data_IF_465569981843
#
_entry.id   IF_465569981843
#
_cell.length_a   1.000
_cell.length_b   1.000
_cell.length_c   1.000
_cell.angle_alpha   90.00
_cell.angle_beta   90.00
_cell.angle_gamma   90.00
#
_symmetry.space_group_name_H-M   'P 1'
#
loop_
_entity.id
_entity.type
_entity.pdbx_description
1 polymer ?
#
# COMPACT_ATOMS: atom_id res chain seq x y z
N UNK A 1 -27.93 -2.11 10.68
CA UNK A 1 -26.74 -0.89 10.91
C UNK A 1 -26.18 -1.32 9.18
N UNK A 2 -25.78 -0.46 8.83
CA UNK A 2 -25.18 0.01 7.06
C UNK A 2 -23.65 -0.26 7.71
N UNK A 3 -22.98 -0.78 6.47
CA UNK A 3 -22.09 -1.11 6.56
C UNK A 3 -20.87 0.01 7.30
N UNK A 4 -21.40 1.46 6.78
CA UNK A 4 -21.00 2.45 7.37
C UNK A 4 -21.24 2.95 8.59
N UNK A 5 -22.34 2.90 9.05
CA UNK A 5 -22.37 2.87 10.35
C UNK A 5 -21.83 2.04 11.41
N UNK A 6 -21.76 0.88 10.77
CA UNK A 6 -20.90 -0.24 11.46
C UNK A 6 -19.53 0.00 12.25
N UNK A 7 -19.24 0.45 10.95
CA UNK A 7 -17.41 0.95 11.24
C UNK A 7 -17.41 1.72 11.86
N UNK A 8 -18.02 2.95 11.88
CA UNK A 8 -17.96 4.78 12.44
C UNK A 8 -18.17 4.35 14.03
N UNK A 9 -19.54 3.40 14.22
CA UNK A 9 -19.79 3.01 15.56
C UNK A 9 -19.06 2.21 16.28
N UNK A 10 -18.33 1.15 16.05
CA UNK A 10 -16.76 0.51 16.11
C UNK A 10 -15.84 1.35 16.37
N UNK A 11 -15.62 2.18 15.51
CA UNK A 11 -14.23 3.25 15.68
C UNK A 11 -14.57 4.41 16.73
N UNK A 12 -15.89 4.99 17.48
CA UNK A 12 -16.71 5.49 18.21
C UNK A 12 -16.54 4.36 19.57
N UNK A 13 -15.91 3.29 19.87
CA UNK A 13 -16.76 2.09 20.92
C UNK A 13 -18.14 2.13 20.79
N UNK A 14 -18.60 2.06 20.14
CA UNK A 14 -20.52 2.50 20.33
C UNK A 14 -21.25 1.03 19.93
N UNK A 15 -22.17 0.42 20.53
CA UNK A 15 -22.65 -0.81 20.26
C UNK A 15 -22.59 -0.92 18.85
N UNK A 16 -22.56 -2.48 17.96
CA UNK A 16 -22.62 -2.48 16.68
C UNK A 16 -23.75 -3.74 16.72
N UNK A 17 -24.30 -4.21 15.74
CA UNK A 17 -25.45 -5.27 15.22
C UNK A 17 -24.56 -6.20 15.07
N UNK A 18 -23.18 -6.57 14.93
CA UNK A 18 -22.45 -7.28 14.66
C UNK A 18 -20.85 -6.62 14.28
N UNK A 19 -19.80 -7.37 15.05
CA UNK A 19 -18.89 -6.92 15.00
C UNK A 19 -18.47 -6.49 13.70
N UNK A 20 -17.75 -5.10 13.29
CA UNK A 20 -17.27 -5.19 11.53
C UNK A 20 -16.13 -6.07 11.48
N UNK A 21 -16.00 -6.48 9.88
CA UNK A 21 -15.02 -6.91 9.23
C UNK A 21 -14.42 -7.04 8.00
N UNK A 22 -13.33 -7.11 7.41
CA UNK A 22 -12.90 -7.19 6.04
C UNK A 22 -12.12 -7.91 5.55
N UNK A 23 -11.40 -8.61 4.74
CA UNK A 23 -11.03 -9.50 4.23
C UNK A 23 -9.83 -8.88 3.12
N UNK A 24 -8.67 -8.80 2.78
CA UNK A 24 -8.15 -8.11 1.86
C UNK A 24 -6.60 -9.37 1.42
N UNK A 25 -6.02 -9.16 0.34
CA UNK A 25 -4.78 -9.77 -0.28
C UNK A 25 -3.99 -8.90 -1.15
N UNK A 26 -2.85 -9.39 -1.64
CA UNK A 26 -2.19 -9.45 -2.60
C UNK A 26 -3.13 -9.60 -4.11
N UNK A 27 -2.91 -9.55 -5.49
CA UNK A 27 -3.44 -9.91 -6.34
C UNK A 27 -2.27 -9.41 -7.50
N UNK A 28 -1.12 -10.26 -7.19
CA UNK A 28 0.07 -10.46 -7.84
C UNK A 28 0.27 -10.73 -9.64
N UNK A 29 -0.82 -11.44 -10.01
CA UNK A 29 -1.16 -11.67 -11.40
C UNK A 29 -1.67 -9.84 -12.51
N UNK A 30 -2.69 -9.17 -11.69
CA UNK A 30 -2.94 -8.07 -11.99
C UNK A 30 -3.16 -6.84 -11.66
N UNK A 31 -2.17 -6.87 -10.23
CA UNK A 31 -1.83 -5.46 -9.49
C UNK A 31 -1.19 -4.33 -10.57
N UNK A 32 -0.21 -5.15 -11.37
CA UNK A 32 0.59 -3.66 -12.58
C UNK A 32 -0.58 -2.88 -13.13
N UNK A 33 -1.70 -3.55 -13.13
CA UNK A 33 -2.93 -3.21 -13.98
C UNK A 33 -4.21 -2.57 -13.15
N UNK A 34 -4.04 -0.89 -13.27
CA UNK A 34 -4.43 -0.54 -12.29
C UNK A 34 -6.44 -0.81 -12.49
N UNK A 35 -6.73 -1.38 -13.55
CA UNK A 35 -8.11 -1.61 -13.64
C UNK A 35 -8.58 -3.16 -13.00
N UNK A 36 -7.55 -3.88 -13.81
CA UNK A 36 -7.21 -5.29 -13.48
C UNK A 36 -7.59 -5.42 -11.67
N UNK A 37 -6.67 -4.56 -11.03
CA UNK A 37 -6.56 -4.47 -9.67
C UNK A 37 -7.44 -4.35 -9.17
N UNK A 38 -8.76 -3.41 -9.55
CA UNK A 38 -9.92 -2.53 -8.78
C UNK A 38 -10.87 -3.62 -9.51
N UNK A 39 -11.16 -4.31 -10.25
CA UNK A 39 -11.87 -5.21 -10.36
C UNK A 39 -11.94 -6.51 -9.47
N UNK A 40 -10.43 -6.82 -9.67
CA UNK A 40 -10.58 -7.88 -8.99
C UNK A 40 -10.93 -7.58 -7.38
N UNK A 41 -10.34 -6.75 -6.90
CA UNK A 41 -10.54 -6.11 -5.14
C UNK A 41 -11.90 -6.14 -5.13
N UNK A 42 -12.72 -5.30 -6.34
CA UNK A 42 -14.26 -5.65 -6.20
C UNK A 42 -14.88 -6.82 -6.00
N UNK A 43 -14.52 -7.91 -6.88
CA UNK A 43 -15.14 -9.38 -7.03
C UNK A 43 -14.83 -9.96 -5.70
N UNK A 44 -13.43 -9.93 -4.75
CA UNK A 44 -12.98 -10.21 -3.91
C UNK A 44 -14.10 -9.58 -2.50
N UNK A 45 -14.20 -8.49 -2.52
CA UNK A 45 -15.27 -7.56 -1.89
C UNK A 45 -16.94 -8.45 -1.78
N UNK A 46 -17.48 -8.32 -2.98
CA UNK A 46 -18.56 -8.87 -3.15
C UNK A 46 -18.62 -10.74 -2.96
N UNK A 47 -17.62 -11.29 -3.30
CA UNK A 47 -17.50 -12.59 -1.94
C UNK A 47 -17.59 -12.89 -0.80
N UNK A 48 -17.11 -11.57 -0.23
CA UNK A 48 -17.03 -11.60 0.85
C UNK A 48 -17.92 -11.16 1.94
N UNK A 49 -18.41 -10.32 1.14
CA UNK A 49 -19.36 -8.89 1.87
C UNK A 49 -18.65 -8.09 2.95
N UNK A 50 -17.28 -7.79 2.58
CA UNK A 50 -16.45 -7.28 3.80
C UNK A 50 -17.05 -5.88 4.51
N UNK A 51 -17.11 -4.78 5.11
CA UNK A 51 -17.90 -3.55 6.03
C UNK A 51 -16.84 -2.43 5.57
N UNK A 52 -15.49 -2.70 5.11
CA UNK A 52 -15.07 -1.95 4.69
C UNK A 52 -13.76 -2.48 3.48
N UNK A 53 -13.61 -1.87 1.98
CA UNK A 53 -12.62 -2.30 1.20
C UNK A 53 -11.25 -1.42 1.36
N UNK A 54 -11.08 -2.21 1.87
CA UNK A 54 -9.18 -2.28 1.46
C UNK A 54 -8.38 -2.11 0.38
N UNK A 55 -8.30 -1.11 -0.07
CA UNK A 55 -7.42 -1.49 -1.18
C UNK A 55 -5.75 -1.53 -1.17
N UNK A 56 -5.16 -2.94 -1.76
CA UNK A 56 -4.02 -3.35 -1.34
C UNK A 56 -3.29 -2.81 -2.83
N UNK A 57 -1.81 -2.38 -3.00
CA UNK A 57 -1.54 -2.00 -3.97
C UNK A 57 -0.51 -2.99 -4.65
N UNK A 58 0.47 -2.90 -5.54
CA UNK A 58 1.45 -3.41 -5.66
C UNK A 58 2.58 -3.50 -4.37
N UNK A 59 3.48 -4.24 -4.01
CA UNK A 59 4.70 -3.88 -3.45
C UNK A 59 5.29 -2.31 -3.37
N UNK A 60 5.87 -2.41 -4.51
CA UNK A 60 6.66 -1.54 -5.06
C UNK A 60 5.97 0.13 -4.74
N UNK A 61 4.85 0.19 -5.64
CA UNK A 61 4.52 1.55 -5.22
C UNK A 61 4.63 2.45 -4.61
N UNK A 62 5.56 2.47 -3.52
CA UNK A 62 5.67 3.42 -2.72
C UNK A 62 7.27 3.52 -2.54
N UNK A 63 7.69 2.69 -3.50
CA UNK A 63 9.64 3.19 -3.47
C UNK A 63 9.81 3.21 -4.89
N UNK A 64 9.18 2.36 -5.72
CA UNK A 64 9.78 2.33 -7.32
C UNK A 64 10.21 3.91 -7.96
N UNK A 65 9.39 4.65 -7.52
CA UNK A 65 9.70 6.02 -8.31
C UNK A 65 11.70 6.47 -7.86
N UNK A 66 11.81 5.93 -6.25
CA UNK A 66 13.65 6.19 -6.27
C UNK A 66 14.75 5.16 -6.53
N UNK A 67 14.01 3.95 -8.03
CA UNK A 67 14.67 3.05 -8.11
C UNK A 67 14.66 1.68 -7.08
N UNK A 68 13.69 1.56 -6.65
CA UNK A 68 13.70 0.26 -5.84
C UNK A 68 13.08 -0.64 -7.36
N UNK A 69 13.46 -2.22 -7.27
CA UNK A 69 13.14 -2.91 -8.50
C UNK A 69 12.04 -4.14 -7.82
N UNK A 70 11.04 -4.71 -7.81
CA UNK A 70 10.65 -6.17 -7.45
C UNK A 70 10.98 -6.88 -8.08
N UNK A 71 11.24 -8.14 -7.86
CA UNK A 71 11.65 -9.48 -8.02
C UNK A 71 10.30 -9.95 -9.19
N UNK A 72 10.26 -11.36 -10.23
CA UNK A 72 9.30 -11.69 -10.53
C UNK A 72 8.87 -12.83 -9.80
N UNK A 73 9.69 -13.35 -9.00
CA UNK A 73 9.01 -14.67 -7.63
C UNK A 73 7.63 -13.44 -7.16
N UNK A 74 6.72 -14.66 -6.97
CA UNK A 74 5.29 -13.46 -6.04
C UNK A 74 6.12 -14.97 -4.73
N UNK A 75 5.97 -14.44 -3.73
CA UNK A 75 5.76 -14.73 -2.60
C UNK A 75 4.39 -15.57 -2.12
N UNK A 76 4.21 -16.19 -0.71
CA UNK A 76 3.10 -17.05 -0.91
C UNK A 76 2.26 -16.01 -0.29
N UNK A 77 2.25 -14.91 0.22
CA UNK A 77 1.41 -14.12 0.78
C UNK A 77 0.90 -13.13 -0.03
N UNK A 78 1.73 -13.09 -1.54
CA UNK A 78 1.53 -12.49 -3.12
C UNK A 78 2.05 -11.42 -2.99
N UNK A 79 3.11 -10.63 -2.16
CA UNK A 79 4.14 -10.21 -2.40
C UNK A 79 5.31 -10.16 -3.61
N UNK A 80 6.35 -9.35 -3.87
CA UNK A 80 6.87 -9.51 -4.79
C UNK A 80 8.37 -9.12 -4.02
N UNK A 81 9.20 -9.79 -3.70
CA UNK A 81 10.51 -9.15 -3.21
C UNK A 81 10.69 -7.89 -3.36
N UNK A 82 11.48 -6.98 -2.60
CA UNK A 82 12.54 -6.21 -3.46
C UNK A 82 13.86 -6.37 -3.87
N UNK A 83 14.57 -6.73 -5.11
CA UNK A 83 15.65 -7.07 -5.90
C UNK A 83 16.62 -6.28 -5.92
N UNK A 84 16.60 -5.12 -5.79
CA UNK A 84 17.16 -3.45 -5.97
C UNK A 84 16.34 -2.76 -5.26
N UNK A 85 17.38 -2.23 -4.22
CA UNK A 85 17.14 -1.59 -2.96
C UNK A 85 17.62 0.16 -3.87
N UNK A 86 16.57 1.30 -3.14
CA UNK A 86 17.04 2.63 -3.81
C UNK A 86 18.75 3.23 -3.19
N UNK A 87 18.59 3.06 -1.86
CA UNK A 87 19.07 2.98 -0.94
C UNK A 87 20.82 1.89 -0.76
N UNK A 88 21.99 1.96 -1.00
CA UNK A 88 22.64 1.16 -1.38
C UNK A 88 23.85 1.70 -0.09
N UNK A 89 24.33 2.57 0.03
CA UNK A 89 25.20 3.01 0.71
C UNK A 89 24.62 5.00 1.67
N UNK A 90 25.08 4.69 3.10
CA UNK A 90 24.72 5.83 3.34
C UNK A 90 24.25 7.07 2.90
N UNK A 91 25.47 7.49 1.83
CA UNK A 91 25.53 8.52 0.97
C UNK A 91 24.00 8.38 0.18
N UNK A 92 23.64 7.14 -0.35
CA UNK A 92 21.92 7.62 -0.85
C UNK A 92 20.83 7.96 -0.77
N UNK A 93 20.66 8.39 0.71
CA UNK A 93 19.84 8.55 1.79
C UNK A 93 19.41 10.30 1.14
N UNK A 94 20.50 11.13 0.64
CA UNK A 94 20.51 12.23 0.07
C UNK A 94 19.78 11.97 -1.02
N UNK A 95 19.63 10.94 -1.78
CA UNK A 95 18.64 11.03 -2.68
C UNK A 95 17.48 10.92 -2.97
N UNK A 96 16.84 10.30 -1.70
CA UNK A 96 15.56 10.34 -1.50
C UNK A 96 14.85 11.95 -1.12
N UNK A 97 14.03 12.50 -1.82
CA UNK A 97 13.84 13.70 -2.54
C UNK A 97 12.60 13.54 -2.85
N UNK A 98 11.15 14.48 -2.24
CA UNK A 98 9.81 14.36 -2.96
C UNK A 98 9.84 14.20 -4.43
N UNK A 99 8.81 12.95 -4.72
CA UNK A 99 8.72 12.72 -6.64
C UNK A 99 7.20 13.25 -6.80
N UNK A 100 7.05 14.04 -8.27
CA UNK A 100 5.28 14.98 -8.75
C UNK A 100 4.92 13.45 -8.68
N UNK A 101 3.66 13.00 -7.78
CA UNK A 101 2.69 12.16 -8.01
C UNK A 101 2.36 11.54 -9.45
N UNK A 102 2.06 12.91 -10.61
CA UNK A 102 1.13 12.71 -11.06
C UNK A 102 2.12 11.60 -12.12
N UNK A 103 3.08 11.66 -12.01
CA UNK A 103 3.83 10.59 -12.94
C UNK A 103 4.83 9.34 -12.25
N UNK A 104 4.16 8.97 -11.22
CA UNK A 104 4.50 7.94 -10.67
C UNK A 104 3.67 6.70 -10.78
N UNK A 105 4.28 5.49 -9.71
CA UNK A 105 3.71 4.19 -9.29
C UNK A 105 2.18 4.55 -8.03
N UNK A 106 2.58 5.79 -7.63
CA UNK A 106 1.54 6.63 -6.83
C UNK A 106 -0.19 6.92 -7.99
N UNK A 107 0.17 7.44 -9.24
CA UNK A 107 -0.51 7.70 -9.88
C UNK A 107 -1.46 5.91 -10.60
N UNK A 108 -0.72 5.47 -10.73
CA UNK A 108 -1.22 4.17 -10.48
C UNK A 108 -2.09 3.42 -9.45
N UNK A 109 -1.96 3.86 -8.64
CA UNK A 109 -2.53 3.47 -7.08
C UNK A 109 -3.97 4.38 -7.10
N UNK A 110 -3.49 5.82 -7.33
CA UNK A 110 -4.98 6.58 -7.38
C UNK A 110 -5.74 6.41 -8.12
N UNK A 111 -5.57 5.98 -9.66
CA UNK A 111 -6.15 5.60 -10.64
C UNK A 111 -6.75 4.34 -10.10
N UNK A 112 -6.39 3.31 -9.28
CA UNK A 112 -7.29 1.56 -8.65
C UNK A 112 -8.40 2.71 -7.86
N UNK A 113 -7.78 3.46 -6.70
CA UNK A 113 -8.68 3.60 -5.91
C UNK A 113 -10.16 4.50 -6.51
N UNK A 114 -9.47 5.54 -7.72
CA UNK A 114 -10.89 6.11 -8.55
C UNK A 114 -11.97 4.85 -9.03
N UNK A 115 -11.24 4.05 -9.51
CA UNK A 115 -11.80 2.99 -10.15
C UNK A 115 -12.73 1.78 -9.31
N UNK A 116 -12.58 1.80 -8.00
CA UNK A 116 -13.22 1.51 -7.05
C UNK A 116 -14.43 2.05 -6.77
N UNK A 117 -14.11 2.93 -6.09
CA UNK A 117 -15.12 4.41 -5.88
C UNK A 117 -16.15 4.98 -6.85
N UNK A 118 -15.68 5.53 -7.94
CA UNK A 118 -15.93 5.80 -9.11
C UNK A 118 -16.91 4.95 -10.28
N UNK A 119 -15.98 3.91 -10.80
CA UNK A 119 -16.84 3.40 -11.62
C UNK A 119 -17.80 1.89 -11.08
N UNK A 120 -17.19 1.28 -10.37
CA UNK A 120 -17.90 0.26 -9.84
C UNK A 120 -18.77 0.60 -8.43
N UNK A 121 -18.58 1.52 -7.47
CA UNK A 121 -19.18 2.55 -6.74
C UNK A 121 -19.15 1.65 -5.30
N UNK A 122 -18.02 0.84 -5.05
CA UNK A 122 -18.02 0.34 -3.70
C UNK A 122 -19.02 0.54 -2.37
N UNK A 123 -19.95 -0.70 -2.07
CA UNK A 123 -21.00 -0.23 -0.88
C UNK A 123 -20.86 0.19 0.28
N UNK A 124 -19.04 0.90 0.50
CA UNK A 124 -19.13 0.78 1.90
C UNK A 124 -17.31 1.74 1.57
N UNK A 125 -16.76 2.07 2.70
CA UNK A 125 -15.35 3.21 2.92
C UNK A 125 -14.83 2.31 2.32
N UNK A 126 -13.90 2.50 1.05
CA UNK A 126 -12.94 2.21 0.39
C UNK A 126 -11.70 3.09 1.31
N UNK A 127 -11.16 2.29 1.87
CA UNK A 127 -9.37 2.34 2.69
C UNK A 127 -8.41 2.04 1.36
N UNK A 128 -7.58 2.97 0.64
CA UNK A 128 -6.17 2.86 0.51
C UNK A 128 -5.12 2.78 1.75
N UNK A 129 -3.99 1.96 1.17
CA UNK A 129 -3.22 1.33 2.00
C UNK A 129 -1.84 2.80 2.02
N UNK A 130 -1.42 3.56 3.23
CA UNK A 130 -0.43 4.30 3.05
C UNK A 130 0.66 3.59 4.16
N UNK A 131 2.26 3.30 3.81
CA UNK A 131 2.70 3.10 4.55
C UNK A 131 3.49 3.97 5.39
N UNK A 132 4.19 3.12 6.76
CA UNK A 132 4.77 4.46 7.80
C UNK A 132 5.64 5.23 6.88
N UNK A 133 6.77 6.14 7.09
CA UNK A 133 8.09 6.14 6.93
C UNK A 133 8.83 5.37 7.17
N UNK A 134 8.90 4.60 8.53
CA UNK A 134 10.07 3.85 8.76
C UNK A 134 9.80 2.31 7.96
N UNK A 135 8.42 2.27 7.74
CA UNK A 135 8.01 0.85 6.64
C UNK A 135 8.91 1.19 5.20
N UNK A 136 8.80 2.52 4.61
CA UNK A 136 9.21 2.88 3.41
C UNK A 136 11.12 2.97 3.67
N UNK A 137 11.71 3.63 4.96
CA UNK A 137 12.78 3.11 4.71
C UNK A 137 13.08 1.70 4.64
N UNK A 138 12.44 0.75 5.10
CA UNK A 138 12.77 -0.09 5.14
C UNK A 138 12.86 -1.10 3.64
N UNK A 139 11.69 -0.71 3.15
CA UNK A 139 11.51 -0.96 1.67
C UNK A 139 12.53 -0.25 0.84
N UNK A 140 13.39 0.92 0.90
CA UNK A 140 14.11 1.76 0.32
C UNK A 140 15.50 1.47 0.56
N UNK A 141 16.11 0.20 1.56
CA UNK A 141 17.17 0.45 2.19
C UNK A 141 17.52 -1.48 2.51
N UNK A 142 16.81 -2.07 2.36
CA UNK A 142 16.76 -3.55 2.77
C UNK A 142 17.49 -3.92 4.48
N UNK A 143 17.77 -4.62 4.25
CA UNK A 143 19.03 -4.87 5.58
C UNK A 143 19.48 -4.14 6.51
N UNK A 144 20.13 -2.87 5.39
CA UNK A 144 21.17 -1.73 5.97
C UNK A 144 20.28 -0.96 6.93
N UNK A 145 18.81 -0.86 6.91
CA UNK A 145 17.80 0.51 7.81
C UNK A 145 18.48 -0.01 8.98
N UNK A 146 18.64 -0.81 9.71
CA UNK A 146 18.97 -1.56 11.22
C UNK A 146 20.33 -0.74 11.28
N UNK A 147 21.62 -0.56 10.69
CA UNK A 147 22.63 -0.15 10.54
C UNK A 147 22.92 1.80 10.45
N UNK A 148 22.27 2.23 9.47
CA UNK A 148 21.73 3.00 9.00
C UNK A 148 21.03 4.12 10.50
N UNK A 149 20.25 3.52 10.71
CA UNK A 149 19.36 3.95 11.74
C UNK A 149 20.69 4.43 13.31
N UNK A 150 21.48 3.48 13.49
CA UNK A 150 22.14 3.41 14.07
C UNK A 150 23.32 4.05 14.28
N UNK A 151 23.97 4.05 12.69
CA UNK A 151 25.53 5.02 13.07
C UNK A 151 25.51 6.15 11.69
N UNK A 152 24.34 5.89 10.86
CA UNK A 152 23.56 7.36 10.00
C UNK A 152 22.27 8.16 10.55
N UNK A 153 21.74 7.97 11.60
CA UNK A 153 20.68 8.34 11.93
C UNK A 153 20.34 9.93 11.34
N UNK A 154 20.87 10.83 11.16
CA UNK A 154 20.63 12.25 10.86
C UNK A 154 19.98 12.16 9.16
N UNK A 155 21.24 10.95 8.13
CA UNK A 155 20.66 11.28 6.58
C UNK A 155 19.62 10.26 6.53
N UNK A 156 19.18 9.52 7.53
CA UNK A 156 17.48 8.53 7.56
C UNK A 156 16.98 9.68 7.92
N UNK A 157 16.39 10.60 9.36
CA UNK A 157 16.16 11.06 9.59
C UNK A 157 15.56 12.32 8.11
N UNK A 158 16.70 13.36 7.69
CA UNK A 158 16.55 14.26 6.88
C UNK A 158 15.86 13.06 5.41
N UNK A 159 15.75 12.21 5.53
CA UNK A 159 15.00 11.66 3.98
C UNK A 159 13.71 11.18 4.67
N UNK A 160 13.07 10.91 5.61
CA UNK A 160 11.44 10.76 6.26
C UNK A 160 10.83 11.61 6.27
#
# INVERSE_FOLDING_TARGET
MTKFERVQAALKRQPTDRPPYAFWRHFPDVDRNAAALAQSTLRFHERYQSDFLKVTPTGGYAVEDWGCVEGDEVLPDGHRACVRHAVNTPGDWRKIRPVKMESTAWASHLETIIRCVVDRRADCSTLPTVFSPLSLARKLSGDRLAYDLKENPQAVTDAL
#
